data_IF_972951870142
#
_entry.id   IF_972951870142
#
_cell.length_a   1.000
_cell.length_b   1.000
_cell.length_c   1.000
_cell.angle_alpha   90.00
_cell.angle_beta   90.00
_cell.angle_gamma   90.00
#
_symmetry.space_group_name_H-M   'P 1'
#
loop_
_entity.id
_entity.type
_entity.pdbx_description
1 polymer ?
#
# COMPACT_ATOMS: atom_id res chain seq x y z
N UNK A 1 3.73 27.68 40.36
CA UNK A 1 4.08 26.01 39.72
C UNK A 1 5.62 25.76 39.01
N UNK A 2 6.13 25.40 39.84
CA UNK A 2 7.76 25.00 39.44
C UNK A 2 7.47 24.30 38.15
N UNK A 3 8.19 24.81 37.13
CA UNK A 3 8.21 23.97 35.81
C UNK A 3 9.09 22.86 35.18
N UNK A 4 10.30 23.32 36.17
CA UNK A 4 11.04 22.32 35.75
C UNK A 4 10.79 21.16 36.85
N UNK A 5 10.25 21.00 37.73
CA UNK A 5 9.76 19.95 38.83
C UNK A 5 8.51 19.08 38.15
N UNK A 6 8.04 20.14 37.16
CA UNK A 6 6.64 19.57 36.42
C UNK A 6 6.50 18.49 35.42
N UNK A 7 8.28 18.87 34.28
CA UNK A 7 9.02 18.27 33.15
C UNK A 7 9.10 17.01 34.03
N UNK A 8 10.33 17.15 35.04
CA UNK A 8 10.56 16.15 36.08
C UNK A 8 9.89 14.86 36.23
N UNK A 9 8.56 14.86 36.54
CA UNK A 9 7.50 14.64 37.41
C UNK A 9 7.08 13.10 36.31
N UNK A 10 7.60 12.52 35.33
CA UNK A 10 7.07 11.94 34.14
C UNK A 10 5.58 11.94 33.67
N UNK A 11 4.77 13.34 34.30
CA UNK A 11 3.42 13.20 33.80
C UNK A 11 3.50 13.47 32.28
N UNK A 12 4.63 13.87 31.64
CA UNK A 12 4.56 14.26 30.28
C UNK A 12 4.66 13.18 29.25
N UNK A 13 5.23 11.85 29.55
CA UNK A 13 5.64 10.91 29.57
C UNK A 13 3.93 9.94 29.58
N UNK A 14 3.10 9.83 31.23
CA UNK A 14 2.31 9.47 30.93
C UNK A 14 1.48 10.18 29.84
N UNK A 15 0.72 11.22 29.92
CA UNK A 15 0.13 11.71 28.97
C UNK A 15 0.56 11.28 27.68
N UNK A 16 1.15 11.51 27.01
CA UNK A 16 1.81 10.76 25.64
C UNK A 16 1.42 9.34 25.49
N UNK A 17 1.35 8.14 26.55
CA UNK A 17 1.20 7.17 26.52
C UNK A 17 -0.64 7.10 27.02
N UNK A 18 -1.05 7.79 27.02
CA UNK A 18 -2.69 7.78 27.54
C UNK A 18 -2.84 7.29 28.42
N UNK A 19 -2.03 7.36 30.09
CA UNK A 19 -2.02 6.66 31.01
C UNK A 19 -2.79 7.50 32.34
N UNK A 20 -3.50 8.78 31.66
CA UNK A 20 -3.88 10.07 32.12
C UNK A 20 -5.46 9.56 32.51
N UNK A 21 -5.91 9.86 33.51
CA UNK A 21 -7.19 10.14 33.04
C UNK A 21 -7.87 11.76 32.69
N UNK A 22 -9.26 12.04 31.95
CA UNK A 22 -9.59 13.20 31.35
C UNK A 22 -9.17 14.34 32.03
N UNK A 23 -9.03 14.59 33.59
CA UNK A 23 -8.54 15.70 34.54
C UNK A 23 -7.30 15.82 34.55
N UNK A 24 -6.30 15.06 34.26
CA UNK A 24 -4.85 15.23 34.46
C UNK A 24 -4.25 15.34 33.14
N UNK A 25 -5.06 14.72 31.57
CA UNK A 25 -4.85 15.16 30.52
C UNK A 25 -5.40 16.64 30.30
N UNK A 26 -6.56 16.85 30.38
CA UNK A 26 -6.96 18.73 30.15
C UNK A 26 -6.11 19.43 30.64
N UNK A 27 -5.35 19.14 31.83
CA UNK A 27 -4.74 20.30 32.76
C UNK A 27 -2.89 19.88 32.01
N UNK A 28 -2.52 19.03 31.11
CA UNK A 28 -1.37 19.09 30.64
C UNK A 28 -1.40 19.85 29.29
N UNK A 29 -2.82 19.91 28.34
CA UNK A 29 -2.66 20.38 27.04
C UNK A 29 -2.92 21.88 27.93
N UNK A 30 -3.47 22.47 29.00
CA UNK A 30 -3.64 23.68 29.32
C UNK A 30 -2.18 23.94 29.89
N UNK A 31 -1.36 23.81 30.35
CA UNK A 31 -0.37 24.12 30.56
C UNK A 31 1.13 23.87 29.51
N UNK A 32 0.66 23.24 28.80
CA UNK A 32 1.21 23.07 27.68
C UNK A 32 0.80 24.27 26.19
N UNK A 33 -0.48 24.89 26.39
CA UNK A 33 -0.81 26.08 26.11
C UNK A 33 0.08 27.19 26.59
N UNK A 34 0.08 27.24 28.04
CA UNK A 34 0.75 28.59 28.41
C UNK A 34 2.05 28.66 28.84
N UNK A 35 2.71 27.41 28.89
CA UNK A 35 4.55 27.20 29.08
C UNK A 35 5.19 26.40 27.97
N UNK A 36 5.67 27.33 27.13
CA UNK A 36 6.53 27.10 26.27
C UNK A 36 7.11 25.77 26.64
N UNK A 37 8.06 25.60 27.33
CA UNK A 37 9.07 24.94 27.65
C UNK A 37 8.27 23.58 28.06
N UNK A 38 6.61 23.10 28.73
CA UNK A 38 5.96 22.22 28.64
C UNK A 38 5.73 21.85 27.43
N UNK A 39 5.59 22.57 26.21
CA UNK A 39 5.14 22.32 25.11
C UNK A 39 6.38 21.54 24.58
N UNK A 40 7.56 22.32 24.54
CA UNK A 40 8.72 21.88 23.99
C UNK A 40 8.87 20.58 24.73
N UNK A 41 8.86 20.20 25.75
CA UNK A 41 8.76 18.85 26.06
C UNK A 41 8.19 17.97 25.45
N UNK A 42 6.78 18.01 25.79
CA UNK A 42 6.04 17.08 25.44
C UNK A 42 6.04 16.59 23.65
N UNK A 43 6.54 17.44 23.01
CA UNK A 43 6.59 17.48 21.79
C UNK A 43 8.24 16.36 21.73
N UNK A 44 9.07 16.65 22.67
CA UNK A 44 10.29 15.71 22.08
C UNK A 44 10.14 14.46 22.87
N UNK A 45 9.21 14.69 23.96
CA UNK A 45 8.46 13.30 24.67
C UNK A 45 7.97 12.37 23.50
N UNK A 46 6.92 13.00 22.76
CA UNK A 46 6.38 12.05 21.69
C UNK A 46 7.19 11.53 20.32
N UNK A 47 7.88 12.72 20.02
CA UNK A 47 9.42 12.05 18.80
C UNK A 47 9.79 11.30 19.12
N UNK A 48 10.24 11.11 20.80
CA UNK A 48 11.10 9.75 21.19
C UNK A 48 10.05 8.42 21.48
N UNK A 49 8.83 8.49 21.63
CA UNK A 49 7.87 7.73 21.21
C UNK A 49 7.75 7.28 19.65
N UNK A 50 7.55 7.81 18.67
CA UNK A 50 7.25 7.33 17.46
C UNK A 50 8.55 6.84 16.77
N UNK A 51 9.46 7.58 17.30
CA UNK A 51 10.89 6.68 16.86
C UNK A 51 11.42 5.63 17.53
N UNK A 52 11.01 5.19 18.45
CA UNK A 52 10.68 4.28 19.67
C UNK A 52 9.97 2.96 18.66
N UNK A 53 8.68 3.16 18.54
CA UNK A 53 7.65 2.66 18.13
C UNK A 53 8.27 2.79 16.03
N UNK A 54 8.56 3.22 15.58
CA UNK A 54 8.74 2.90 13.62
C UNK A 54 10.02 1.94 13.92
N UNK A 55 11.24 1.88 14.72
CA UNK A 55 11.84 0.75 14.90
C UNK A 55 11.53 -0.72 14.35
N UNK A 56 10.21 -1.01 15.48
CA UNK A 56 8.89 -2.25 15.01
C UNK A 56 8.08 -1.83 13.96
N UNK A 57 7.88 -1.04 13.54
CA UNK A 57 6.39 -0.53 12.75
C UNK A 57 6.60 -2.05 11.62
N UNK A 58 5.51 -2.75 11.21
CA UNK A 58 4.70 -3.57 10.46
C UNK A 58 4.53 -2.28 9.08
N UNK A 59 4.80 -2.16 7.92
CA UNK A 59 4.16 -1.58 7.10
C UNK A 59 2.66 -1.83 6.83
N UNK A 60 2.17 -1.04 6.64
CA UNK A 60 0.74 -1.04 6.56
C UNK A 60 -0.03 -1.65 5.35
N UNK A 61 -0.90 -2.73 4.82
CA UNK A 61 -1.26 -2.85 3.85
C UNK A 61 -1.49 -1.81 2.53
N UNK A 62 -1.15 -2.04 1.73
CA UNK A 62 -1.80 -1.22 0.28
C UNK A 62 -2.90 -0.61 0.43
N UNK A 63 -3.98 -1.32 0.99
CA UNK A 63 -5.46 -0.93 0.79
C UNK A 63 -5.63 -0.17 2.23
N UNK A 64 -4.71 -0.04 3.33
CA UNK A 64 -5.62 0.14 4.50
C UNK A 64 -5.95 1.73 4.52
N UNK A 65 -4.25 2.49 3.90
CA UNK A 65 -5.28 4.24 3.51
C UNK A 65 -6.74 4.46 3.09
N UNK A 66 -7.19 3.56 2.06
CA UNK A 66 -8.26 3.89 1.10
C UNK A 66 -9.45 3.39 2.31
N UNK A 67 -8.99 2.09 3.03
CA UNK A 67 -10.24 1.73 3.82
C UNK A 67 -10.00 2.57 5.03
N UNK A 68 -9.74 3.44 5.93
CA UNK A 68 -9.39 3.76 6.87
C UNK A 68 -10.58 5.63 6.14
N UNK A 69 -9.77 5.87 4.75
CA UNK A 69 -10.36 7.26 4.12
C UNK A 69 -12.02 7.01 3.47
N UNK A 70 -12.42 5.76 3.15
CA UNK A 70 -13.51 5.15 3.04
C UNK A 70 -14.22 5.39 4.10
N UNK A 71 -14.24 4.45 5.94
CA UNK A 71 -14.47 4.45 6.79
C UNK A 71 -14.94 5.75 7.74
N UNK A 72 -14.10 7.11 7.50
CA UNK A 72 -13.91 8.55 7.91
C UNK A 72 -15.10 9.13 6.89
N UNK A 73 -15.46 8.77 5.51
CA UNK A 73 -16.71 9.01 4.96
C UNK A 73 -15.95 10.16 3.69
N UNK A 74 -14.02 10.06 3.67
CA UNK A 74 -13.71 10.67 3.02
C UNK A 74 -13.75 9.86 1.43
N UNK A 75 -13.94 8.53 1.44
CA UNK A 75 -13.80 7.49 0.28
C UNK A 75 -14.54 8.49 -0.65
N UNK A 76 -14.12 8.91 -1.64
CA UNK A 76 -13.77 9.18 -3.41
C UNK A 76 -15.09 8.41 -3.45
N UNK A 77 -16.05 8.40 -4.04
CA UNK A 77 -16.75 7.36 -5.09
C UNK A 77 -15.92 7.25 -5.89
N UNK A 78 -15.74 6.36 -5.94
CA UNK A 78 -14.88 5.71 -7.14
C UNK A 78 -15.25 6.07 -8.25
N UNK A 79 -14.68 7.05 -9.16
CA UNK A 79 -15.13 7.86 -10.36
C UNK A 79 -15.08 6.39 -11.47
N UNK A 80 -15.73 5.77 -12.19
CA UNK A 80 -15.44 4.71 -12.88
C UNK A 80 -14.19 4.77 -14.32
N UNK A 81 -13.28 4.04 -14.35
CA UNK A 81 -11.96 4.19 -14.89
C UNK A 81 -12.97 4.48 -16.35
N UNK A 82 -12.25 4.87 -17.20
CA UNK A 82 -12.17 5.62 -18.47
C UNK A 82 -11.47 4.01 -19.42
N UNK A 83 -12.17 3.36 -19.94
CA UNK A 83 -11.89 1.84 -20.60
C UNK A 83 -11.13 2.02 -22.01
N UNK A 84 -11.32 3.26 -22.43
CA UNK A 84 -10.86 3.51 -23.47
C UNK A 84 -10.06 5.03 -23.19
N UNK A 85 -9.12 4.96 -21.73
CA UNK A 85 -7.93 5.39 -21.60
C UNK A 85 -7.73 5.08 -19.86
N UNK A 86 -7.39 3.87 -20.15
CA UNK A 86 -6.57 3.43 -18.38
C UNK A 86 -5.72 3.91 -17.95
N UNK A 87 -5.39 4.81 -16.82
CA UNK A 87 -4.28 5.25 -15.91
C UNK A 87 -3.16 4.25 -16.34
N UNK A 88 -1.66 4.33 -15.95
CA UNK A 88 -0.94 3.57 -15.75
C UNK A 88 -0.58 3.11 -13.90
N UNK A 89 -1.16 1.79 -14.16
CA UNK A 89 -1.03 1.12 -12.39
C UNK A 89 0.29 1.61 -12.15
N UNK A 90 0.66 2.01 -10.72
CA UNK A 90 1.48 2.15 -9.38
C UNK A 90 1.18 1.47 -8.27
N UNK A 91 1.31 2.20 -7.33
CA UNK A 91 1.73 1.87 -6.16
C UNK A 91 0.21 2.05 -5.69
N UNK A 92 0.13 3.47 -5.96
CA UNK A 92 -1.04 4.08 -5.81
C UNK A 92 -2.75 3.65 -6.52
N UNK A 93 -2.43 2.92 -7.15
CA UNK A 93 -3.81 2.27 -8.11
C UNK A 93 -4.52 1.65 -7.14
N UNK A 94 -6.16 1.82 -7.40
CA UNK A 94 -7.15 1.01 -6.44
C UNK A 94 -7.24 -0.01 -7.07
N UNK A 95 -7.47 -1.31 -6.25
CA UNK A 95 -7.75 -3.00 -6.89
C UNK A 95 -8.99 -2.48 -7.45
N UNK A 96 -9.75 -1.96 -6.03
CA UNK A 96 -11.59 -2.15 -6.24
C UNK A 96 -12.29 -1.32 -7.17
N UNK A 97 -11.81 -0.30 -7.99
CA UNK A 97 -11.92 0.35 -8.81
C UNK A 97 -11.25 -0.53 -10.15
N UNK A 98 -10.46 -0.99 -10.38
CA UNK A 98 -9.66 -1.91 -11.49
C UNK A 98 -10.64 -3.22 -11.60
N UNK A 99 -10.85 -3.85 -10.46
CA UNK A 99 -11.61 -4.42 -10.78
C UNK A 99 -12.95 -4.70 -11.17
N UNK A 100 -13.93 -3.51 -10.73
CA UNK A 100 -15.22 -2.82 -11.20
C UNK A 100 -15.49 -2.65 -12.24
N UNK A 101 -14.81 -2.21 -12.70
CA UNK A 101 -14.67 -1.82 -14.46
C UNK A 101 -14.18 -2.91 -15.32
N UNK A 102 -13.57 -3.66 -14.88
CA UNK A 102 -13.42 -5.20 -15.40
C UNK A 102 -14.22 -6.16 -15.55
N UNK A 103 -14.98 -5.90 -14.33
CA UNK A 103 -15.52 -7.51 -13.93
C UNK A 103 -16.04 -8.30 -14.87
N UNK A 104 -16.57 -7.44 -15.99
CA UNK A 104 -17.33 -8.12 -17.61
C UNK A 104 -16.41 -8.99 -18.02
N UNK A 105 -15.12 -8.72 -18.39
CA UNK A 105 -14.08 -8.89 -18.75
C UNK A 105 -13.27 -10.06 -18.06
N UNK A 106 -13.57 -10.42 -16.73
CA UNK A 106 -13.32 -11.69 -15.63
C UNK A 106 -13.92 -12.62 -15.57
N UNK A 107 -13.72 -13.83 -16.00
CA UNK A 107 -14.58 -15.21 -15.81
C UNK A 107 -14.36 -15.40 -14.51
N UNK A 108 -15.81 -16.32 -14.50
CA UNK A 108 -16.42 -16.66 -12.67
C UNK A 108 -15.75 -17.47 -12.40
N UNK A 109 -15.59 -18.56 -13.51
CA UNK A 109 -15.01 -19.80 -13.18
C UNK A 109 -13.57 -19.92 -14.56
N UNK A 110 -12.71 -19.35 -14.05
CA UNK A 110 -11.41 -19.62 -15.35
C UNK A 110 -11.15 -21.05 -15.94
N UNK A 111 -11.62 -21.40 -17.31
CA UNK A 111 -11.45 -22.86 -17.57
C UNK A 111 -10.45 -23.31 -18.07
N UNK A 112 -9.60 -22.04 -18.81
CA UNK A 112 -7.96 -22.10 -19.05
C UNK A 112 -7.27 -21.64 -17.93
N UNK A 113 -5.96 -22.50 -18.03
CA UNK A 113 -4.97 -22.32 -17.29
C UNK A 113 -3.89 -20.68 -17.21
N UNK A 114 -4.35 -20.25 -18.10
CA UNK A 114 -4.12 -18.65 -18.76
C UNK A 114 -5.44 -17.70 -19.39
N UNK A 115 -5.71 -16.80 -18.87
CA UNK A 115 -6.48 -16.11 -19.77
C UNK A 115 -6.20 -14.53 -20.03
N UNK A 116 -6.01 -14.18 -21.18
CA UNK A 116 -5.29 -12.86 -21.47
C UNK A 116 -6.64 -11.81 -22.18
N UNK A 117 -6.35 -10.54 -21.61
CA UNK A 117 -7.32 -9.72 -22.86
C UNK A 117 -6.35 -8.57 -22.90
N UNK A 118 -6.10 -7.69 -23.80
CA UNK A 118 -5.00 -6.52 -23.79
C UNK A 118 -6.28 -5.17 -24.23
N UNK A 119 -6.00 -4.65 -22.47
CA UNK A 119 -6.35 -3.51 -21.96
C UNK A 119 -6.03 -2.32 -23.35
N UNK A 120 -4.45 -1.96 -22.84
CA UNK A 120 -4.30 -0.86 -23.67
C UNK A 120 -2.94 -1.36 -24.66
N UNK A 121 -2.93 -0.38 -25.94
CA UNK A 121 -1.23 -1.56 -26.59
C UNK A 121 -1.12 0.11 -27.34
N UNK A 122 0.05 0.57 -26.74
CA UNK A 122 0.83 1.81 -27.28
C UNK A 122 2.49 1.20 -27.85
N UNK A 123 2.66 1.82 -28.70
CA UNK A 123 4.31 2.06 -28.55
C UNK A 123 5.11 2.27 -26.87
N UNK A 124 4.30 2.87 -26.05
CA UNK A 124 4.94 3.10 -25.28
C UNK A 124 4.33 2.33 -24.20
N UNK A 125 3.40 1.64 -24.08
CA UNK A 125 2.76 0.81 -22.48
C UNK A 125 1.82 -0.19 -23.84
N UNK A 126 1.65 -1.41 -22.72
CA UNK A 126 1.34 -2.09 -23.17
C UNK A 126 0.01 -2.46 -21.89
N UNK A 127 -0.71 -2.88 -21.56
CA UNK A 127 -1.23 -3.60 -20.37
C UNK A 127 -2.65 -4.51 -20.85
N UNK A 128 -2.18 -5.72 -20.37
CA UNK A 128 -3.16 -7.32 -20.33
C UNK A 128 -3.55 -7.28 -19.19
N UNK A 129 -5.23 -7.63 -19.08
CA UNK A 129 -5.58 -8.35 -17.90
C UNK A 129 -5.54 -9.75 -17.46
N UNK A 130 -5.03 -10.31 -16.97
CA UNK A 130 -4.68 -11.65 -16.39
C UNK A 130 -5.29 -12.43 -15.99
N UNK A 131 -5.72 -13.44 -16.42
CA UNK A 131 -6.10 -14.43 -15.02
C UNK A 131 -5.30 -15.86 -15.26
N UNK A 132 -4.71 -16.33 -13.85
CA UNK A 132 -3.75 -17.72 -14.30
C UNK A 132 -4.07 -17.98 -13.12
N UNK A 133 -3.64 -19.52 -13.43
CA UNK A 133 -3.58 -20.40 -12.44
C UNK A 133 -2.00 -21.27 -12.07
N UNK A 134 -1.53 -20.68 -13.62
CA UNK A 134 -0.05 -21.38 -13.60
C UNK A 134 0.63 -20.55 -13.63
N UNK A 135 2.02 -20.70 -12.56
CA UNK A 135 3.20 -20.21 -12.42
C UNK A 135 3.73 -19.79 -13.42
N UNK A 136 4.26 -18.73 -13.29
CA UNK A 136 5.35 -17.45 -14.38
C UNK A 136 6.93 -18.42 -14.34
N UNK A 137 7.50 -18.83 -15.34
CA UNK A 137 8.73 -19.28 -15.30
C UNK A 137 10.24 -18.46 -15.25
N UNK A 138 11.11 -18.74 -14.72
CA UNK A 138 12.22 -17.54 -14.87
C UNK A 138 12.32 -16.74 -16.38
N UNK A 139 11.94 -15.24 -16.20
CA UNK A 139 12.05 -14.50 -16.95
C UNK A 139 13.08 -13.51 -16.82
N UNK A 140 13.46 -12.87 -17.62
CA UNK A 140 14.13 -11.47 -17.63
C UNK A 140 14.10 -10.28 -18.58
N UNK A 141 13.90 -8.94 -18.46
CA UNK A 141 14.03 -8.30 -19.58
C UNK A 141 14.69 -6.94 -19.56
N UNK A 142 15.09 -6.33 -20.49
CA UNK A 142 16.04 -5.33 -20.82
C UNK A 142 15.77 -4.10 -21.38
N UNK A 143 14.43 -4.25 -22.04
CA UNK A 143 14.34 -3.44 -22.97
C UNK A 143 12.63 -2.75 -22.58
N UNK A 144 12.22 -3.24 -21.84
CA UNK A 144 10.84 -3.14 -21.40
C UNK A 144 10.79 -2.55 -19.25
N UNK A 145 10.19 -2.01 -18.66
CA UNK A 145 9.68 -2.19 -17.21
C UNK A 145 8.30 -2.91 -17.22
N UNK A 146 8.63 -4.21 -16.82
CA UNK A 146 6.96 -4.77 -16.47
C UNK A 146 7.14 -4.45 -14.52
N UNK A 147 5.34 -4.90 -14.74
CA UNK A 147 5.32 -4.37 -13.61
C UNK A 147 3.97 -5.17 -13.14
N UNK A 148 3.37 -5.92 -11.84
CA UNK A 148 2.30 -6.39 -11.89
C UNK A 148 1.14 -5.89 -11.15
N UNK A 149 0.01 -5.39 -11.11
CA UNK A 149 -1.01 -4.83 -10.25
C UNK A 149 -1.52 -6.09 -9.94
N UNK A 150 -1.90 -6.64 -8.27
CA UNK A 150 -2.69 -7.78 -8.53
C UNK A 150 -4.49 -6.95 -7.99
N UNK A 151 -5.31 -6.96 -8.65
CA UNK A 151 -6.50 -7.21 -8.73
C UNK A 151 -7.68 -8.30 -7.89
N UNK A 152 -6.98 -9.75 -7.26
CA UNK A 152 -7.84 -10.93 -7.11
C UNK A 152 -6.91 -11.91 -7.22
N UNK A 153 -6.95 -12.60 -5.75
CA UNK A 153 -5.94 -13.60 -5.33
C UNK A 153 -4.56 -13.17 -4.94
N UNK A 154 -3.80 -14.22 -4.94
CA UNK A 154 -2.14 -14.40 -3.72
C UNK A 154 -1.27 -14.99 -4.92
N UNK A 155 0.03 -14.52 -4.93
CA UNK A 155 1.07 -15.17 -5.63
C UNK A 155 2.50 -14.40 -4.73
N UNK A 156 3.32 -15.29 -4.94
CA UNK A 156 4.62 -14.92 -4.49
C UNK A 156 5.56 -14.60 -5.80
N UNK A 157 5.90 -13.60 -5.76
CA UNK A 157 7.02 -12.99 -6.85
C UNK A 157 8.55 -12.89 -6.47
N UNK A 158 9.39 -13.66 -6.85
CA UNK A 158 10.74 -13.72 -6.58
C UNK A 158 11.50 -12.91 -7.59
N UNK A 159 12.38 -12.26 -7.09
CA UNK A 159 12.66 -10.82 -8.13
C UNK A 159 14.73 -10.86 -7.28
N UNK A 160 15.49 -11.49 -8.28
CA UNK A 160 16.60 -11.89 -8.02
C UNK A 160 16.85 -12.47 -6.46
N UNK A 161 17.08 -12.00 -5.17
CA UNK A 161 17.19 -12.94 -4.03
C UNK A 161 15.78 -12.34 -3.33
N UNK A 162 15.10 -11.45 -3.76
CA UNK A 162 14.11 -11.24 -2.84
C UNK A 162 12.72 -11.75 -3.64
N UNK A 163 11.90 -11.65 -2.20
CA UNK A 163 10.88 -12.48 -2.21
C UNK A 163 9.81 -11.52 -1.92
N UNK A 164 8.43 -11.45 -2.97
CA UNK A 164 7.37 -10.73 -2.42
C UNK A 164 6.00 -11.28 -2.47
N UNK A 165 5.80 -11.03 -1.32
CA UNK A 165 4.13 -11.82 -1.66
C UNK A 165 3.50 -10.85 -1.82
N UNK A 166 2.36 -11.33 -2.90
CA UNK A 166 2.01 -10.14 -3.83
C UNK A 166 0.46 -10.76 -3.05
N UNK A 167 -0.71 -9.75 -2.79
CA UNK A 167 -2.37 -9.90 -3.12
C UNK A 167 -3.07 -8.77 -3.50
N UNK A 168 -4.18 -8.86 -3.00
CA UNK A 168 -5.29 -8.13 -4.26
C UNK A 168 -4.74 -6.52 -3.27
N UNK A 169 -4.71 -5.48 -4.40
CA UNK A 169 -3.86 -4.16 -4.29
C UNK A 169 -2.56 -4.18 -4.05
N UNK A 170 -1.57 -5.32 -4.13
CA UNK A 170 -0.72 -5.26 -4.22
C UNK A 170 0.21 -4.99 -5.67
N UNK A 171 1.17 -4.00 -5.77
CA UNK A 171 1.71 -3.83 -7.17
C UNK A 171 3.37 -3.94 -6.99
N UNK A 172 3.84 -4.35 -7.87
CA UNK A 172 4.96 -4.27 -8.08
C UNK A 172 5.95 -4.03 -9.26
N UNK A 173 6.82 -3.14 -9.35
CA UNK A 173 7.67 -3.12 -10.43
C UNK A 173 9.38 -3.91 -10.48
N UNK A 174 9.46 -4.14 -11.97
CA UNK A 174 10.45 -5.44 -11.92
C UNK A 174 11.75 -4.56 -12.55
N UNK A 175 13.05 -4.37 -11.95
CA UNK A 175 13.91 -3.60 -11.78
C UNK A 175 14.46 -4.12 -13.28
N UNK A 176 14.74 -3.80 -14.59
CA UNK A 176 15.45 -3.81 -15.96
C UNK A 176 16.34 -4.79 -15.03
N UNK A 177 17.12 -5.87 -16.38
CA UNK A 177 17.54 -7.32 -16.18
C UNK A 177 17.76 -8.16 -15.28
N UNK A 178 16.60 -7.84 -14.47
CA UNK A 178 16.12 -8.61 -13.11
C UNK A 178 15.47 -10.04 -13.54
N UNK A 179 16.26 -10.66 -13.22
CA UNK A 179 15.20 -12.67 -13.20
C UNK A 179 14.19 -12.23 -12.30
N UNK A 180 13.47 -12.77 -12.60
CA UNK A 180 12.06 -13.53 -11.50
C UNK A 180 11.33 -14.31 -12.14
N UNK A 181 10.25 -14.94 -11.22
CA UNK A 181 9.32 -16.06 -11.44
C UNK A 181 8.15 -15.63 -10.18
N UNK A 182 6.94 -15.91 -10.80
CA UNK A 182 6.09 -15.92 -9.86
C UNK A 182 5.16 -17.24 -9.84
N UNK A 183 4.96 -17.47 -8.55
CA UNK A 183 3.99 -18.91 -7.72
C UNK A 183 2.47 -18.13 -7.62
N UNK A 184 1.99 -19.59 -8.21
CA UNK A 184 0.50 -18.96 -7.91
C UNK A 184 0.25 -19.35 -6.21
N UNK A 185 0.32 -18.76 -5.62
CA UNK A 185 -0.67 -19.67 -4.11
C UNK A 185 -2.14 -19.69 -3.79
N UNK A 186 -2.60 -18.60 -4.52
CA UNK A 186 -4.65 -19.26 -4.52
C UNK A 186 -4.91 -19.88 -5.63
N UNK A 187 -6.48 -20.23 -5.68
CA UNK A 187 -6.66 -21.35 -6.82
C UNK A 187 -6.45 -20.27 -8.36
N UNK A 188 -6.61 -18.92 -8.39
CA UNK A 188 -6.21 -18.34 -9.73
C UNK A 188 -5.46 -16.96 -9.01
N UNK A 189 -4.80 -16.29 -10.06
CA UNK A 189 -5.15 -14.87 -9.64
C UNK A 189 -5.26 -13.88 -10.96
N UNK A 190 -5.91 -13.06 -10.56
CA UNK A 190 -6.77 -11.68 -11.58
C UNK A 190 -5.26 -10.40 -11.14
N UNK A 191 -5.10 -9.86 -12.84
CA UNK A 191 -3.58 -9.02 -12.13
C UNK A 191 -3.67 -8.27 -13.75
N UNK A 192 -3.07 -6.82 -13.74
CA UNK A 192 -2.80 -6.44 -14.70
C UNK A 192 -1.21 -6.50 -14.83
N UNK A 193 -0.86 -6.98 -15.90
CA UNK A 193 0.30 -7.35 -16.58
C UNK A 193 0.69 -5.73 -17.30
N UNK A 194 1.51 -5.09 -16.86
CA UNK A 194 2.05 -3.93 -17.47
C UNK A 194 3.26 -3.94 -18.41
N UNK A 195 3.33 -3.36 -19.41
CA UNK A 195 4.64 -3.12 -20.21
C UNK A 195 5.27 -1.64 -20.20
N UNK A 196 6.04 -1.28 -19.66
CA UNK A 196 6.60 0.01 -20.36
C UNK A 196 7.86 -0.07 -21.00
N UNK A 197 7.53 0.46 -22.29
CA UNK A 197 8.59 0.40 -23.25
C UNK A 197 9.91 1.29 -23.00
N UNK A 198 11.05 1.23 -22.95
CA UNK A 198 12.27 2.56 -22.61
C UNK A 198 12.48 2.71 -24.09
N UNK A 199 12.49 4.66 -24.06
CA UNK A 199 12.39 5.71 -24.80
C UNK A 199 13.95 5.44 -25.84
#
# INVERSE_FOLDING_TARGET
MDIKQYIASGVLEDFSMGLLNDEAAASVIQLAGQYPEIAAELNAVEQALEKFASVQAISPSQGLKNKVLAALGFGDKLSPLDLNNLPITNSEANHLQWLEALKHLIPEDPAEDVFAVPLTNTPLLAQTLVVTKSDVPEETHGDLIESFFILKGECICKVGDDLHHLHAGSFLEIPLDTVHTIEIVSPYVVGILQHRMLA
#
